data_IF_401589403047
#
_entry.id   IF_401589403047
#
_cell.length_a   1.000
_cell.length_b   1.000
_cell.length_c   1.000
_cell.angle_alpha   90.00
_cell.angle_beta   90.00
_cell.angle_gamma   90.00
#
_symmetry.space_group_name_H-M   'P 1'
#
loop_
_entity.id
_entity.type
_entity.pdbx_description
1 polymer ?
#
# COMPACT_ATOMS: atom_id res chain seq x y z
N UNK A 1 0.46 23.30 12.98
CA UNK A 1 2.20 22.93 12.75
C UNK A 1 2.81 22.28 13.70
N UNK A 2 3.44 21.52 13.45
CA UNK A 2 4.44 20.45 14.38
C UNK A 2 6.22 20.93 14.38
N UNK A 3 6.60 20.99 15.77
CA UNK A 3 8.01 20.54 15.88
C UNK A 3 8.35 19.70 14.76
N UNK A 4 9.57 20.24 14.48
CA UNK A 4 10.60 18.98 13.19
C UNK A 4 10.82 17.41 14.51
N UNK A 5 10.89 17.41 15.70
CA UNK A 5 11.01 16.27 16.34
C UNK A 5 9.94 15.52 16.70
N UNK A 6 8.49 16.26 16.64
CA UNK A 6 7.38 15.57 16.51
C UNK A 6 6.69 14.92 14.88
N UNK A 7 7.28 14.95 14.08
CA UNK A 7 6.72 14.71 12.73
C UNK A 7 6.93 13.47 12.08
N UNK A 8 7.86 12.33 12.99
CA UNK A 8 8.08 11.60 12.16
C UNK A 8 6.83 10.39 11.78
N UNK A 9 6.92 10.17 10.32
CA UNK A 9 5.89 9.27 9.56
C UNK A 9 4.70 10.19 9.71
N UNK A 10 4.70 11.41 10.02
CA UNK A 10 3.53 12.69 9.42
C UNK A 10 3.81 13.07 8.15
N UNK A 11 2.54 13.63 7.02
CA UNK A 11 2.75 14.47 5.88
C UNK A 11 2.87 15.76 6.25
N UNK A 12 3.93 16.19 5.73
CA UNK A 12 4.48 17.20 5.67
C UNK A 12 4.48 17.98 4.16
N UNK A 13 4.50 19.60 4.60
CA UNK A 13 4.71 20.37 3.11
C UNK A 13 5.70 20.66 3.08
N UNK A 14 6.85 20.95 2.36
CA UNK A 14 8.20 21.09 2.12
C UNK A 14 8.18 21.61 0.97
N UNK A 15 8.20 23.04 1.11
CA UNK A 15 7.64 24.19 0.15
C UNK A 15 6.44 23.97 -0.33
N UNK A 16 6.59 24.10 -1.57
CA UNK A 16 5.07 23.46 -2.22
C UNK A 16 4.73 21.90 -2.24
N UNK A 17 5.92 21.38 -1.95
CA UNK A 17 5.21 19.36 -2.20
C UNK A 17 5.18 18.67 -0.62
N UNK A 18 3.60 18.16 -1.33
CA UNK A 18 3.34 17.06 0.70
C UNK A 18 4.48 16.15 0.48
N UNK A 19 5.06 15.63 1.36
CA UNK A 19 6.54 14.42 1.41
C UNK A 19 5.53 14.21 3.06
N UNK A 20 6.13 13.01 3.10
CA UNK A 20 6.00 11.68 4.39
C UNK A 20 7.22 11.84 4.89
N UNK A 21 7.62 11.58 6.08
CA UNK A 21 8.50 12.03 6.80
C UNK A 21 9.08 10.11 7.22
N UNK A 22 9.90 9.77 6.47
CA UNK A 22 9.71 8.35 6.73
C UNK A 22 11.23 7.18 7.90
N UNK A 23 12.10 8.43 7.62
CA UNK A 23 13.20 8.48 8.95
C UNK A 23 13.45 9.85 9.50
N UNK A 24 13.68 9.98 11.01
CA UNK A 24 14.10 11.13 11.64
C UNK A 24 15.55 10.29 12.36
N UNK A 25 16.13 11.23 12.33
CA UNK A 25 17.61 11.24 13.57
C UNK A 25 17.63 12.27 14.04
N UNK A 26 17.71 11.99 15.44
CA UNK A 26 17.95 13.19 16.54
C UNK A 26 19.40 13.10 16.31
N UNK A 27 19.84 14.16 16.68
CA UNK A 27 21.67 14.75 16.90
C UNK A 27 21.70 16.06 17.45
N UNK A 28 22.02 15.58 19.00
CA UNK A 28 22.33 17.06 19.98
C UNK A 28 23.65 16.54 20.26
N UNK A 29 25.07 17.65 19.74
CA UNK A 29 26.34 18.04 20.23
C UNK A 29 26.54 19.06 20.95
N UNK A 30 26.60 19.19 22.01
CA UNK A 30 27.32 20.22 22.98
C UNK A 30 26.43 21.22 22.77
N UNK A 31 27.05 22.56 22.78
CA UNK A 31 26.31 23.70 22.79
C UNK A 31 25.62 24.01 21.39
N UNK A 32 25.41 23.08 20.53
CA UNK A 32 24.47 23.11 19.13
C UNK A 32 23.17 23.21 19.67
N UNK A 33 22.41 23.29 19.16
CA UNK A 33 20.75 22.85 19.12
C UNK A 33 21.18 21.84 18.84
N UNK A 34 19.70 21.28 19.09
CA UNK A 34 19.64 19.31 18.46
C UNK A 34 18.95 19.81 16.94
N UNK A 35 19.29 18.71 16.12
CA UNK A 35 19.23 19.17 14.83
C UNK A 35 18.31 17.53 14.48
N UNK A 36 17.05 17.50 13.30
CA UNK A 36 16.76 16.25 13.19
C UNK A 36 16.78 16.07 11.53
N UNK A 37 17.48 15.01 11.35
CA UNK A 37 17.76 14.11 9.57
C UNK A 37 16.49 13.73 9.54
N UNK A 38 16.24 13.99 8.57
CA UNK A 38 15.17 13.00 7.54
C UNK A 38 15.22 12.74 6.43
N UNK A 39 14.78 11.60 6.08
CA UNK A 39 14.39 11.27 4.99
C UNK A 39 13.16 11.61 4.64
N UNK A 40 12.52 12.21 3.87
CA UNK A 40 11.44 12.73 3.12
C UNK A 40 10.95 12.16 2.16
N UNK A 41 9.72 11.61 1.58
CA UNK A 41 9.45 11.03 -0.02
C UNK A 41 8.36 11.82 -0.41
N UNK A 42 8.51 12.33 -1.60
CA UNK A 42 6.99 12.78 -2.32
C UNK A 42 5.88 12.10 -2.24
N UNK A 43 4.70 12.86 -1.59
CA UNK A 43 3.46 11.95 -1.78
C UNK A 43 2.58 11.95 -3.11
N UNK A 44 3.71 13.15 -4.28
CA UNK A 44 2.87 13.20 -5.70
C UNK A 44 3.77 12.34 -6.48
N UNK A 45 5.26 12.38 -6.24
CA UNK A 45 5.62 11.88 -7.02
C UNK A 45 6.92 10.77 -6.91
N UNK A 46 6.73 10.58 -5.51
CA UNK A 46 7.74 9.49 -4.91
C UNK A 46 8.97 9.84 -4.84
N UNK A 47 9.46 11.11 -4.92
CA UNK A 47 10.81 11.66 -5.06
C UNK A 47 11.47 11.12 -3.93
N UNK A 48 12.81 10.87 -3.28
CA UNK A 48 12.96 10.61 -1.95
C UNK A 48 14.17 11.76 -2.18
N UNK A 49 14.52 12.49 -0.60
CA UNK A 49 15.18 13.91 -0.17
C UNK A 49 16.13 13.37 1.04
N UNK A 50 16.88 14.15 1.57
CA UNK A 50 17.28 13.96 2.71
C UNK A 50 17.61 15.52 3.14
N UNK A 51 16.32 15.77 4.41
CA UNK A 51 16.94 17.24 4.42
C UNK A 51 17.43 17.29 6.27
N UNK A 52 18.03 18.00 6.71
CA UNK A 52 18.32 18.42 8.32
C UNK A 52 17.48 19.83 8.58
N UNK A 53 17.01 19.44 9.75
CA UNK A 53 16.00 20.64 10.31
C UNK A 53 16.51 21.00 11.77
N UNK A 54 16.30 22.35 12.30
CA UNK A 54 16.36 22.30 13.75
C UNK A 54 15.30 21.56 14.33
N UNK A 55 15.39 20.92 15.76
CA UNK A 55 14.15 20.11 16.44
C UNK A 55 13.23 21.46 16.82
N UNK A 56 13.25 22.54 16.94
CA UNK A 56 12.51 23.08 17.18
C UNK A 56 11.90 24.28 15.96
N UNK A 57 12.34 23.56 14.42
CA UNK A 57 11.66 24.22 13.42
C UNK A 57 10.24 24.14 13.08
N UNK A 58 9.78 24.60 12.89
CA UNK A 58 7.50 24.39 12.61
C UNK A 58 7.56 24.17 11.69
N UNK A 59 7.20 23.27 11.48
CA UNK A 59 7.09 22.17 9.89
C UNK A 59 5.19 21.99 9.92
N UNK A 60 4.91 22.44 8.43
CA UNK A 60 3.32 22.15 8.25
C UNK A 60 2.72 21.56 8.26
N UNK A 61 1.96 20.05 8.71
CA UNK A 61 1.11 18.91 8.52
C UNK A 61 0.46 19.13 7.62
N UNK A 62 0.16 18.49 6.49
CA UNK A 62 -0.51 18.17 5.78
C UNK A 62 -1.88 17.49 5.90
N UNK A 63 -3.12 18.11 5.78
CA UNK A 63 -4.43 17.27 5.86
C UNK A 63 -4.66 16.29 5.07
N UNK A 64 -4.79 14.83 4.94
CA UNK A 64 -5.29 14.13 3.99
C UNK A 64 -6.56 13.87 4.35
N UNK A 65 -7.54 12.96 3.20
CA UNK A 65 -8.73 12.95 3.34
C UNK A 65 -8.86 11.57 3.00
N UNK A 66 -9.20 10.20 3.56
CA UNK A 66 -9.41 9.19 3.49
C UNK A 66 -10.99 8.48 3.64
N UNK A 67 -11.07 7.97 2.31
CA UNK A 67 -12.82 7.66 2.10
C UNK A 67 -12.58 6.04 1.75
N UNK A 68 -13.47 5.20 1.87
CA UNK A 68 -13.67 3.73 1.97
C UNK A 68 -14.36 3.88 0.53
N UNK A 69 -13.90 2.96 -0.49
CA UNK A 69 -13.75 2.89 -2.04
C UNK A 69 -13.71 1.54 -2.50
N UNK A 70 -14.46 0.87 -3.33
CA UNK A 70 -14.48 -0.65 -3.74
C UNK A 70 -13.76 0.02 -5.46
N UNK A 71 -12.82 -0.85 -6.07
CA UNK A 71 -12.31 -0.90 -7.31
C UNK A 71 -14.29 -1.22 -8.24
N UNK A 72 -14.08 -0.27 -9.00
CA UNK A 72 -15.07 -0.48 -10.19
C UNK A 72 -14.70 -1.23 -11.55
N UNK A 73 -13.67 -0.69 -12.62
CA UNK A 73 -13.55 -1.13 -13.73
C UNK A 73 -12.20 -0.33 -14.18
N UNK A 74 -11.44 -0.41 -15.01
CA UNK A 74 -10.36 0.21 -15.43
C UNK A 74 -10.63 0.74 -16.88
N UNK A 75 -10.43 1.69 -16.81
CA UNK A 75 -10.58 2.49 -18.05
C UNK A 75 -9.06 3.44 -18.36
N UNK A 76 -8.78 2.88 -19.43
CA UNK A 76 -7.15 2.82 -19.35
C UNK A 76 -7.04 4.22 -19.85
N UNK A 77 -6.15 5.13 -19.48
CA UNK A 77 -4.86 4.36 -18.44
C UNK A 77 -5.55 4.60 -16.96
N UNK A 78 -6.36 4.48 -16.79
CA UNK A 78 -6.97 4.69 -14.67
C UNK A 78 -7.54 4.01 -14.78
N UNK A 79 -7.42 3.64 -13.30
CA UNK A 79 -7.70 2.69 -12.82
C UNK A 79 -9.64 3.32 -11.89
N UNK A 80 -10.32 3.30 -11.83
CA UNK A 80 -11.96 3.75 -11.23
C UNK A 80 -12.08 3.32 -10.02
N UNK A 81 -12.09 4.01 -9.02
CA UNK A 81 -12.81 3.50 -7.57
C UNK A 81 -14.03 4.32 -7.58
N UNK A 82 -15.07 3.72 -6.64
CA UNK A 82 -16.21 4.33 -6.00
C UNK A 82 -16.33 4.05 -4.46
N UNK A 83 -17.13 5.35 -4.25
CA UNK A 83 -17.74 5.35 -3.20
C UNK A 83 -18.91 4.92 -2.02
N UNK A 84 -19.01 5.31 -1.14
CA UNK A 84 -20.55 4.68 -0.95
C UNK A 84 -21.77 5.56 -0.98
N UNK A 85 -21.43 6.26 -1.72
CA UNK A 85 -22.27 7.24 -2.75
C UNK A 85 -22.45 6.98 -3.75
N UNK A 86 -21.37 6.34 -4.35
CA UNK A 86 -21.41 6.08 -5.81
C UNK A 86 -20.62 7.23 -6.84
N UNK A 87 -19.95 7.94 -5.71
CA UNK A 87 -18.84 8.96 -6.03
C UNK A 87 -17.59 8.01 -6.85
N UNK A 88 -17.16 8.73 -8.21
CA UNK A 88 -15.95 7.85 -8.96
C UNK A 88 -14.87 8.76 -8.43
N UNK A 89 -13.92 7.77 -8.42
CA UNK A 89 -12.25 8.27 -8.44
C UNK A 89 -11.56 7.83 -9.71
N UNK A 90 -10.73 8.31 -9.93
CA UNK A 90 -9.63 7.81 -10.97
C UNK A 90 -8.47 7.98 -10.35
N UNK A 91 -7.69 6.67 -10.50
CA UNK A 91 -6.70 6.36 -10.15
C UNK A 91 -5.51 6.23 -11.09
N UNK A 92 -4.36 6.49 -10.72
CA UNK A 92 -3.43 6.47 -11.63
C UNK A 92 -2.40 5.07 -11.17
N UNK A 93 -2.46 4.50 -12.05
CA UNK A 93 -1.54 3.45 -11.50
C UNK A 93 -0.19 3.31 -10.92
N UNK A 94 0.71 4.28 -10.83
CA UNK A 94 1.58 4.48 -9.83
C UNK A 94 1.45 4.81 -8.49
N UNK A 95 0.23 5.34 -8.37
CA UNK A 95 -0.53 5.49 -6.69
C UNK A 95 -1.51 4.12 -6.19
N UNK A 96 -1.06 2.65 -6.89
CA UNK A 96 -2.03 2.02 -6.96
C UNK A 96 -0.96 0.89 -5.93
N UNK A 97 0.02 1.40 -6.30
CA UNK A 97 1.42 0.26 -5.05
C UNK A 97 1.13 -1.13 -5.26
N UNK A 98 1.28 -1.88 -4.16
CA UNK A 98 1.01 -3.44 -4.14
C UNK A 98 -0.56 -3.60 -4.27
N UNK A 99 -1.55 -2.72 -4.29
CA UNK A 99 -2.48 -3.06 -4.57
C UNK A 99 -3.21 -3.70 -6.05
N UNK A 100 -2.29 -3.22 -7.09
CA UNK A 100 -2.31 -3.73 -8.17
C UNK A 100 -2.48 -5.45 -8.43
N UNK A 101 -1.45 -5.86 -8.12
CA UNK A 101 -1.34 -7.45 -7.24
C UNK A 101 -2.56 -7.81 -7.45
N UNK A 102 -3.68 -7.54 -6.61
CA UNK A 102 -4.91 -8.33 -5.84
C UNK A 102 -5.95 -7.31 -6.73
N UNK A 103 -6.06 -6.56 -7.10
CA UNK A 103 -7.09 -5.69 -8.44
C UNK A 103 -7.98 -6.73 -8.99
N UNK A 104 -8.97 -7.23 -9.26
CA UNK A 104 -9.76 -8.14 -10.00
C UNK A 104 -11.19 -7.61 -10.29
N UNK A 105 -11.54 -7.62 -11.81
CA UNK A 105 -12.12 -7.14 -12.11
C UNK A 105 -14.05 -7.38 -11.09
N UNK A 106 -14.57 -6.85 -10.38
CA UNK A 106 -15.48 -7.17 -9.52
C UNK A 106 -15.39 -7.32 -8.68
N UNK A 107 -14.45 -6.98 -7.65
CA UNK A 107 -13.83 -7.62 -6.42
C UNK A 107 -14.73 -6.34 -5.33
N UNK A 108 -14.94 -7.37 -4.23
CA UNK A 108 -15.72 -6.38 -3.35
C UNK A 108 -15.44 -5.85 -2.54
N UNK A 109 -13.77 -5.96 -2.11
CA UNK A 109 -13.08 -5.84 -1.22
C UNK A 109 -13.01 -4.03 -0.85
N UNK A 110 -13.16 -3.74 0.07
CA UNK A 110 -13.42 -2.22 0.76
C UNK A 110 -11.83 -1.52 0.53
N UNK A 111 -11.33 -1.26 -0.28
CA UNK A 111 -10.21 -0.03 0.58
C UNK A 111 -10.30 1.57 0.26
N UNK A 112 -9.18 1.33 1.28
CA UNK A 112 -9.19 2.50 1.67
C UNK A 112 -8.34 3.92 0.79
N UNK A 113 -8.95 4.46 0.31
CA UNK A 113 -8.11 5.51 -0.87
C UNK A 113 -7.61 6.74 -0.20
N UNK A 114 -6.55 7.30 -0.23
CA UNK A 114 -6.19 8.37 0.38
C UNK A 114 -6.14 9.44 -1.11
N UNK A 115 -6.39 10.79 -0.04
CA UNK A 115 -6.78 12.10 -1.35
C UNK A 115 -5.82 12.88 -0.77
N UNK A 116 -5.25 13.78 -1.63
CA UNK A 116 -4.94 15.38 -1.07
C UNK A 116 -4.99 16.06 -2.29
N UNK A 117 -5.84 17.05 -1.88
CA UNK A 117 -6.44 17.89 -2.40
C UNK A 117 -7.44 17.43 -3.62
N UNK A 118 -7.83 16.57 -3.53
CA UNK A 118 -9.24 15.85 -4.33
C UNK A 118 -8.46 14.79 -5.30
N UNK A 119 -7.15 14.18 -5.03
CA UNK A 119 -6.36 13.77 -6.18
C UNK A 119 -5.77 12.46 -5.37
N UNK A 120 -6.25 11.12 -5.91
CA UNK A 120 -6.24 9.86 -4.77
C UNK A 120 -4.43 9.88 -5.08
N UNK A 121 -3.95 9.12 -4.02
CA UNK A 121 -2.47 9.51 -4.18
C UNK A 121 -2.18 7.73 -3.56
N UNK A 122 -2.76 7.52 -3.06
CA UNK A 122 -2.93 6.34 -2.52
C UNK A 122 -4.14 5.52 -2.51
N UNK A 123 -3.79 3.67 -2.55
CA UNK A 123 -5.26 2.58 -2.40
C UNK A 123 -4.01 1.68 -1.36
N UNK A 124 -4.80 0.92 -0.05
CA UNK A 124 -5.03 0.05 0.40
C UNK A 124 -5.63 -0.68 0.69
N UNK A 125 -5.51 -2.10 0.25
CA UNK A 125 -6.45 -2.94 0.82
C UNK A 125 -6.67 -3.40 1.81
N UNK A 126 -7.63 -4.10 2.38
CA UNK A 126 -7.65 -4.82 3.92
C UNK A 126 -6.63 -5.35 4.07
N UNK A 127 -6.44 -5.75 5.03
CA UNK A 127 -5.21 -6.63 5.31
C UNK A 127 -4.86 -8.08 5.16
N UNK A 128 -6.56 -8.61 4.86
CA UNK A 128 -6.77 -10.15 4.39
C UNK A 128 -7.68 -10.13 3.40
N UNK A 129 -7.34 -11.02 2.13
CA UNK A 129 -8.61 -10.90 1.36
C UNK A 129 -8.31 -12.17 1.01
N UNK A 130 -9.16 -12.37 0.00
CA UNK A 130 -9.38 -14.25 -0.30
C UNK A 130 -9.76 -13.90 -2.14
N UNK A 131 -8.71 -15.02 -2.63
CA UNK A 131 -8.44 -15.02 -3.94
C UNK A 131 -8.59 -16.15 -4.52
N UNK A 132 -9.11 -17.02 -5.99
CA UNK A 132 -9.16 -17.83 -6.54
C UNK A 132 -7.82 -17.91 -6.97
N UNK A 133 -7.39 -19.44 -6.98
CA UNK A 133 -6.54 -19.48 -7.50
C UNK A 133 -6.52 -19.97 -9.12
N UNK A 134 -6.05 -19.30 -10.41
CA UNK A 134 -5.95 -19.65 -11.78
C UNK A 134 -5.65 -20.98 -12.14
N UNK A 135 -4.11 -21.15 -11.44
CA UNK A 135 -3.19 -21.75 -11.92
C UNK A 135 -2.65 -22.02 -10.92
N UNK A 136 -2.33 -23.72 -10.85
CA UNK A 136 -1.06 -23.80 -9.96
C UNK A 136 -0.15 -25.36 -10.41
N UNK A 137 0.57 -25.60 -10.13
CA UNK A 137 1.12 -27.08 -10.43
C UNK A 137 0.26 -28.19 -9.09
N UNK A 138 -0.09 -29.30 -10.01
CA UNK A 138 -0.64 -30.29 -9.17
C UNK A 138 0.78 -31.10 -7.62
N UNK A 139 0.21 -30.52 -6.66
CA UNK A 139 0.75 -31.41 -5.58
C UNK A 139 1.43 -32.77 -5.70
N UNK A 140 2.85 -32.78 -5.83
CA UNK A 140 4.07 -34.14 -5.45
C UNK A 140 3.43 -35.01 -4.41
N UNK A 141 3.75 -36.55 -5.05
CA UNK A 141 3.44 -37.31 -4.26
C UNK A 141 4.11 -37.26 -3.30
N UNK A 142 3.39 -36.98 -2.26
CA UNK A 142 4.06 -36.97 -0.42
C UNK A 142 4.50 -35.71 -0.36
N UNK A 143 3.38 -34.90 -0.91
CA UNK A 143 3.73 -33.36 -0.36
C UNK A 143 2.45 -32.71 0.04
N UNK A 144 1.71 -33.32 0.81
CA UNK A 144 0.52 -32.86 1.73
C UNK A 144 0.75 -32.06 2.65
N UNK A 145 1.74 -31.88 3.85
CA UNK A 145 2.05 -31.03 4.44
C UNK A 145 2.25 -29.63 3.87
N UNK A 146 1.68 -29.10 5.54
CA UNK A 146 1.66 -26.95 4.90
C UNK A 146 3.10 -26.79 4.93
N UNK A 147 3.85 -27.38 5.24
CA UNK A 147 5.27 -26.81 4.94
C UNK A 147 6.27 -26.92 3.49
N UNK A 148 5.51 -27.73 2.74
CA UNK A 148 6.33 -27.76 1.36
C UNK A 148 5.29 -26.64 0.54
N UNK A 149 5.91 -25.46 -0.03
CA UNK A 149 5.19 -24.95 -0.72
C UNK A 149 5.06 -24.94 -2.47
N UNK A 150 4.49 -24.37 -3.63
CA UNK A 150 5.10 -24.17 -4.99
C UNK A 150 4.18 -22.58 -5.17
N UNK A 151 4.58 -22.27 -6.50
CA UNK A 151 3.71 -20.81 -7.07
C UNK A 151 2.26 -21.14 -7.18
N UNK A 152 1.39 -20.48 -7.45
CA UNK A 152 0.13 -20.04 -7.64
C UNK A 152 -0.12 -19.01 -8.27
N UNK A 153 -0.33 -18.79 -9.10
CA UNK A 153 -1.20 -17.41 -10.13
C UNK A 153 -2.57 -17.04 -9.47
N UNK A 154 -3.28 -16.20 -9.43
CA UNK A 154 -4.05 -15.48 -8.90
C UNK A 154 -5.11 -15.40 -10.23
N UNK A 155 -6.51 -15.76 -10.01
CA UNK A 155 -7.26 -15.51 -11.07
C UNK A 155 -7.69 -13.78 -11.31
N UNK A 156 -7.29 -13.33 -12.75
CA UNK A 156 -7.71 -12.13 -12.85
C UNK A 156 -6.50 -11.16 -12.80
N UNK A 157 -5.59 -11.30 -11.88
CA UNK A 157 -4.59 -10.75 -12.15
C UNK A 157 -2.99 -11.56 -13.10
N UNK A 158 -2.05 -10.84 -12.94
CA UNK A 158 -1.07 -11.82 -13.48
C UNK A 158 -0.04 -12.13 -11.81
N UNK A 159 -0.40 -12.03 -10.96
CA UNK A 159 0.12 -12.11 -9.48
C UNK A 159 0.56 -13.42 -9.20
N UNK A 160 1.93 -14.05 -9.13
CA UNK A 160 2.01 -15.44 -8.39
C UNK A 160 2.88 -15.24 -6.94
N UNK A 161 2.05 -16.07 -6.15
CA UNK A 161 2.61 -16.35 -5.11
C UNK A 161 3.01 -17.48 -4.45
N UNK A 162 3.71 -18.02 -3.07
CA UNK A 162 4.09 -19.17 -2.93
C UNK A 162 2.79 -19.80 -1.92
N UNK A 163 2.18 -20.86 -2.35
CA UNK A 163 1.26 -21.28 -1.39
C UNK A 163 1.59 -22.80 -0.89
N UNK A 164 0.73 -23.16 -0.13
CA UNK A 164 0.91 -24.34 0.57
C UNK A 164 0.89 -25.73 -0.67
N UNK A 165 1.59 -26.55 -0.60
CA UNK A 165 1.15 -27.83 -1.68
C UNK A 165 0.14 -28.10 -2.11
N UNK A 166 -0.60 -28.42 -1.10
CA UNK A 166 -1.99 -29.10 -1.07
C UNK A 166 -2.83 -28.27 -1.85
N UNK A 167 -2.38 -27.38 -1.80
CA UNK A 167 -3.51 -25.79 -2.71
C UNK A 167 -3.82 -26.74 -4.35
N UNK A 168 -5.08 -26.54 -5.03
CA UNK A 168 -5.18 -27.01 -5.93
C UNK A 168 -5.91 -25.42 -6.89
N UNK A 169 -6.01 -25.90 -8.52
CA UNK A 169 -6.77 -25.02 -8.80
C UNK A 169 -8.03 -24.42 -8.94
N UNK A 170 -8.80 -23.15 -9.57
CA UNK A 170 -10.17 -23.60 -8.78
C UNK A 170 -10.28 -23.43 -7.00
N UNK A 171 -9.00 -23.31 -6.05
CA UNK A 171 -9.29 -22.98 -4.62
C UNK A 171 -9.49 -21.58 -4.45
N UNK A 172 -10.14 -21.38 -3.19
CA UNK A 172 -9.92 -19.95 -2.53
C UNK A 172 -8.81 -19.86 -1.62
N UNK A 173 -8.20 -18.97 -1.54
CA UNK A 173 -7.06 -18.85 -0.50
C UNK A 173 -7.22 -17.25 0.01
N UNK A 174 -6.71 -16.90 1.70
CA UNK A 174 -6.74 -15.95 1.88
C UNK A 174 -5.37 -15.56 1.90
N UNK A 175 -4.67 -14.70 1.81
CA UNK A 175 -3.65 -13.85 1.47
C UNK A 175 -3.73 -12.51 2.72
N UNK A 176 -2.75 -12.31 3.36
CA UNK A 176 -2.10 -11.61 3.82
C UNK A 176 -1.67 -10.41 2.95
N UNK A 177 -2.11 -9.34 2.80
CA UNK A 177 -1.59 -7.93 2.07
C UNK A 177 -0.78 -7.29 2.30
N UNK A 178 -0.34 -6.91 3.32
CA UNK A 178 0.99 -6.55 4.05
C UNK A 178 2.21 -7.11 3.58
N UNK A 179 2.29 -8.42 4.17
CA UNK A 179 3.12 -9.00 3.67
C UNK A 179 3.22 -9.64 1.78
N UNK A 180 2.11 -9.98 1.22
CA UNK A 180 1.91 -10.70 0.11
C UNK A 180 1.73 -11.94 0.31
N UNK A 181 1.67 -12.97 1.41
CA UNK A 181 2.21 -14.41 2.10
C UNK A 181 0.21 -14.80 1.53
N UNK A 182 0.58 -16.20 1.88
CA UNK A 182 -0.80 -17.40 1.47
C UNK A 182 -0.43 -17.57 3.35
N UNK A 183 -1.72 -17.19 3.47
CA UNK A 183 -2.25 -17.88 5.29
C UNK A 183 -3.02 -19.10 5.08
N UNK A 184 -4.44 -19.32 4.02
CA UNK A 184 -4.92 -20.29 4.45
C UNK A 184 -6.12 -20.73 3.15
N UNK A 185 -6.31 -22.15 3.10
CA UNK A 185 -7.66 -22.30 1.91
C UNK A 185 -8.31 -21.97 2.89
N UNK A 186 -9.46 -21.49 1.48
CA UNK A 186 -10.97 -21.02 2.69
C UNK A 186 -11.70 -21.64 2.00
N UNK A 187 -12.00 -22.79 1.26
CA UNK A 187 -13.10 -23.14 0.29
C UNK A 187 -13.92 -23.72 1.34
#
# INVERSE_FOLDING_TARGET
SSSASDVYKEQLMIGTEPMVAQKAEFNKSGRNSAVVKMKLKGLLNGSATETVFKADDKLEVVQLERKECTYSYFSDPLYVFMDTEYNQYDVEKDNLGDALNYMVDGMEDICEVTFYNEKAISVELPTTIVREVEYTEPAARGDTSGKVTKPARLKGTTYELAVAAFVEIGDKIEIDTRTGEFKRRVN
#
